data_IF_861295015524
#
_entry.id   IF_861295015524
#
_cell.length_a   1.000
_cell.length_b   1.000
_cell.length_c   1.000
_cell.angle_alpha   90.00
_cell.angle_beta   90.00
_cell.angle_gamma   90.00
#
_symmetry.space_group_name_H-M   'P 1'
#
loop_
_entity.id
_entity.type
_entity.pdbx_description
1 polymer ?
#
# COMPACT_ATOMS: atom_id res chain seq x y z
N UNK A 1 -14.27 -8.71 -5.76
CA UNK A 1 -12.65 -9.93 -5.19
C UNK A 1 -11.96 -9.97 -6.04
N UNK A 2 -12.41 -10.58 -7.30
CA UNK A 2 -11.96 -11.63 -8.10
C UNK A 2 -10.89 -10.51 -9.02
N UNK A 3 -11.21 -8.94 -9.34
CA UNK A 3 -10.92 -8.09 -9.64
C UNK A 3 -9.46 -7.48 -8.70
N UNK A 4 -9.99 -6.94 -7.38
CA UNK A 4 -9.33 -6.51 -6.75
C UNK A 4 -7.89 -7.56 -6.47
N UNK A 5 -7.86 -9.12 -6.86
CA UNK A 5 -6.55 -9.68 -6.53
C UNK A 5 -6.01 -9.98 -8.13
N UNK A 6 -6.79 -9.32 -9.49
CA UNK A 6 -6.05 -9.51 -10.43
C UNK A 6 -5.39 -7.68 -10.25
N UNK A 7 -5.73 -6.71 -9.70
CA UNK A 7 -4.92 -5.82 -9.39
C UNK A 7 -4.04 -5.83 -8.52
N UNK A 8 -3.74 -6.64 -7.89
CA UNK A 8 -2.99 -6.94 -6.61
C UNK A 8 -1.57 -7.72 -7.59
N UNK A 9 -1.85 -8.74 -8.28
CA UNK A 9 -1.22 -9.20 -9.12
C UNK A 9 0.08 -8.03 -10.11
N UNK A 10 -1.10 -7.84 -10.61
CA UNK A 10 -0.59 -6.00 -11.31
C UNK A 10 0.35 -4.69 -11.06
N UNK A 11 -0.11 -4.97 -9.61
CA UNK A 11 0.08 -3.46 -8.99
C UNK A 11 1.82 -4.33 -8.33
N UNK A 12 2.48 -5.84 -8.03
CA UNK A 12 3.19 -6.31 -7.40
C UNK A 12 4.21 -6.56 -8.40
N UNK A 13 3.91 -7.21 -9.91
CA UNK A 13 4.40 -6.84 -11.06
C UNK A 13 5.18 -6.04 -11.55
N UNK A 14 4.43 -4.83 -11.28
CA UNK A 14 4.81 -3.30 -11.81
C UNK A 14 5.57 -3.12 -10.95
N UNK A 15 5.52 -2.99 -9.64
CA UNK A 15 6.77 -2.91 -8.18
C UNK A 15 7.94 -3.16 -8.24
N UNK A 16 7.68 -4.70 -8.80
CA UNK A 16 9.19 -5.58 -9.12
C UNK A 16 10.14 -5.18 -10.41
N UNK A 17 8.93 -4.47 -11.31
CA UNK A 17 9.66 -4.12 -12.67
C UNK A 17 10.55 -2.97 -12.45
N UNK A 18 9.77 -2.22 -11.18
CA UNK A 18 10.15 -0.57 -11.15
C UNK A 18 9.38 0.53 -11.50
N UNK A 19 8.28 0.03 -12.23
CA UNK A 19 7.39 0.98 -12.73
C UNK A 19 6.65 1.20 -11.62
N UNK A 20 6.89 2.46 -11.23
CA UNK A 20 6.14 2.99 -10.18
C UNK A 20 4.77 4.19 -10.60
N UNK A 21 4.54 3.87 -11.51
CA UNK A 21 3.20 4.88 -12.03
C UNK A 21 1.88 3.93 -12.11
N UNK A 22 1.99 2.75 -12.46
CA UNK A 22 0.98 2.16 -12.44
C UNK A 22 0.94 1.38 -10.82
N UNK A 23 1.48 1.24 -9.67
CA UNK A 23 1.16 1.09 -8.93
C UNK A 23 0.46 2.12 -8.39
N UNK A 24 1.00 3.72 -8.69
CA UNK A 24 0.44 4.79 -7.87
C UNK A 24 -1.19 4.54 -8.38
N UNK A 25 -1.47 4.47 -9.87
CA UNK A 25 -2.48 4.80 -10.34
C UNK A 25 -3.53 3.52 -9.65
N UNK A 26 -2.63 2.15 -9.44
CA UNK A 26 -3.80 1.32 -8.77
C UNK A 26 -4.10 1.79 -6.87
N UNK A 27 -3.29 2.16 -6.51
CA UNK A 27 -3.39 2.88 -4.99
C UNK A 27 -4.42 4.01 -4.79
N UNK A 28 -4.72 4.93 -5.79
CA UNK A 28 -5.30 6.30 -6.03
C UNK A 28 -6.75 5.21 -5.91
N UNK A 29 -6.92 4.36 -6.87
CA UNK A 29 -7.90 3.79 -7.20
C UNK A 29 -8.37 3.30 -6.21
N UNK A 30 -7.66 2.83 -5.65
CA UNK A 30 -8.27 1.69 -4.08
C UNK A 30 -8.32 3.06 -3.22
N UNK A 31 -7.68 3.64 -2.70
CA UNK A 31 -7.91 4.89 -1.96
C UNK A 31 -9.76 5.70 -2.25
N UNK A 32 -9.72 6.07 -3.37
CA UNK A 32 -11.32 6.07 -3.73
C UNK A 32 -12.16 5.06 -3.39
N UNK A 33 -11.96 3.95 -4.00
CA UNK A 33 -12.49 2.75 -3.42
C UNK A 33 -12.93 2.53 -1.99
N UNK A 34 -12.32 2.91 -1.41
CA UNK A 34 -12.49 2.57 0.19
C UNK A 34 -12.99 4.16 0.52
N UNK A 35 -12.81 5.26 -0.01
CA UNK A 35 -13.93 6.33 0.71
C UNK A 35 -15.48 5.93 0.32
N UNK A 36 -15.74 5.23 -0.56
CA UNK A 36 -17.09 4.46 -1.23
C UNK A 36 -18.05 4.45 0.33
N UNK A 37 -19.44 4.86 -0.04
CA UNK A 37 -20.25 4.85 1.40
C UNK A 37 -20.85 3.16 1.55
N UNK A 38 -20.39 1.87 0.03
CA UNK A 38 -20.09 0.77 0.01
C UNK A 38 -19.90 -0.16 0.65
N UNK A 39 -19.84 -0.82 1.81
CA UNK A 39 -19.67 -1.48 2.41
C UNK A 39 -18.68 -2.88 2.16
N UNK A 40 -19.60 -3.57 0.68
CA UNK A 40 -18.82 -4.29 0.00
C UNK A 40 -17.82 -4.43 -1.16
N UNK A 41 -17.70 -2.94 -1.43
CA UNK A 41 -16.40 -2.64 -2.09
C UNK A 41 -15.27 -2.24 -1.60
N UNK A 42 -15.24 -1.51 0.00
CA UNK A 42 -14.48 -1.28 0.98
C UNK A 42 -14.04 -2.98 1.26
N UNK A 43 -14.88 -3.74 1.52
CA UNK A 43 -14.61 -5.22 2.47
C UNK A 43 -13.59 -5.82 0.58
N UNK A 44 -14.45 -5.56 -0.37
CA UNK A 44 -13.55 -6.05 -1.58
C UNK A 44 -11.96 -5.65 -1.97
N UNK A 45 -12.12 -4.28 -1.67
CA UNK A 45 -10.39 -3.85 -1.84
C UNK A 45 -9.67 -4.05 -0.32
N UNK A 46 -10.21 -4.01 0.66
CA UNK A 46 -9.60 -4.40 1.64
C UNK A 46 -8.38 -6.08 2.06
N UNK A 47 -9.52 -6.99 1.56
CA UNK A 47 -9.35 -8.23 1.12
C UNK A 47 -8.84 -8.66 0.36
N UNK A 48 -9.05 -7.76 -0.87
CA UNK A 48 -8.39 -8.13 -1.95
C UNK A 48 -7.01 -8.00 -2.59
N UNK A 49 -6.76 -6.55 -1.28
CA UNK A 49 -5.57 -5.63 -1.82
C UNK A 49 -4.48 -5.37 -0.51
N UNK A 50 -5.32 -4.81 -0.13
CA UNK A 50 -5.04 -3.73 1.03
C UNK A 50 -3.97 -4.62 1.81
N UNK A 51 -4.43 -5.94 2.30
CA UNK A 51 -4.03 -6.49 3.39
C UNK A 51 -2.74 -7.94 3.09
N UNK A 52 -2.93 -7.85 1.87
CA UNK A 52 -1.83 -7.84 1.07
C UNK A 52 0.23 -7.31 0.69
N UNK A 53 -0.06 -6.07 0.75
CA UNK A 53 0.22 -5.13 0.42
C UNK A 53 1.84 -5.26 0.95
N UNK A 54 2.38 -5.23 2.13
CA UNK A 54 3.27 -5.50 2.85
C UNK A 54 3.92 -7.56 3.22
N UNK A 55 3.34 -8.20 2.20
CA UNK A 55 3.30 -9.97 2.49
C UNK A 55 4.64 -10.03 1.54
N UNK A 56 4.86 -9.59 0.65
CA UNK A 56 6.24 -9.78 -0.20
C UNK A 56 7.29 -8.46 -0.21
N UNK A 57 8.67 -9.07 0.52
CA UNK A 57 9.77 -8.01 1.05
C UNK A 57 10.13 -7.51 -0.11
N UNK A 58 10.11 -7.60 -1.46
CA UNK A 58 10.76 -6.72 -2.42
C UNK A 58 9.64 -5.79 -2.52
N UNK A 59 8.40 -6.02 -2.99
CA UNK A 59 6.64 -4.88 -2.66
C UNK A 59 7.15 -4.05 -1.56
N UNK A 60 7.19 -4.33 -0.31
CA UNK A 60 6.89 -3.85 0.91
C UNK A 60 8.44 -2.70 0.76
N UNK A 61 9.20 -3.15 0.43
CA UNK A 61 10.48 -2.29 0.32
C UNK A 61 10.59 -0.99 -0.66
N UNK A 62 9.32 -1.28 -1.43
CA UNK A 62 9.15 -0.19 -2.82
C UNK A 62 7.59 0.91 -2.14
N UNK A 63 6.79 -0.06 -0.97
CA UNK A 63 5.93 0.74 -0.52
C UNK A 63 6.22 1.98 -0.08
N UNK A 64 6.77 2.76 0.70
CA UNK A 64 7.05 3.87 1.51
C UNK A 64 7.02 5.13 -0.31
N UNK A 65 7.47 4.51 -1.32
CA UNK A 65 7.53 5.42 -2.32
C UNK A 65 6.19 5.65 -3.55
N UNK A 66 5.43 4.81 -2.59
CA UNK A 66 3.32 4.89 -2.69
C UNK A 66 2.53 5.56 -1.96
N UNK A 67 3.05 4.90 -0.30
CA UNK A 67 2.13 5.18 0.17
C UNK A 67 3.23 6.34 1.58
N UNK A 68 2.06 6.40 2.26
CA UNK A 68 2.40 7.53 3.52
C UNK A 68 2.35 6.48 4.89
N UNK A 69 2.95 7.34 5.77
CA UNK A 69 3.02 7.09 7.22
C UNK A 69 1.42 6.54 7.77
N UNK A 70 0.75 7.80 7.01
CA UNK A 70 -0.96 8.01 7.64
C UNK A 70 -1.76 6.77 6.99
N UNK A 71 -1.48 6.33 5.47
CA UNK A 71 -1.66 5.37 4.81
C UNK A 71 -1.64 4.25 5.75
N UNK A 72 -0.44 3.75 6.32
CA UNK A 72 0.33 2.45 6.89
C UNK A 72 -1.26 2.68 8.02
N UNK A 73 -1.29 3.71 9.11
CA UNK A 73 -1.57 3.79 10.26
C UNK A 73 -2.94 3.60 9.93
N UNK A 74 -3.58 4.05 8.78
CA UNK A 74 -5.20 3.90 8.79
C UNK A 74 -5.42 2.65 8.31
N UNK A 75 -4.51 1.64 7.91
CA UNK A 75 -5.26 0.69 6.91
C UNK A 75 -3.82 -0.51 8.50
N UNK A 76 -3.39 0.00 9.19
CA UNK A 76 -2.86 -1.40 10.40
C UNK A 76 -3.75 -2.28 10.38
N UNK A 77 -4.94 -2.40 10.83
CA UNK A 77 -5.77 -3.16 11.23
C UNK A 77 -6.19 -4.26 9.81
N UNK A 78 -5.84 -3.89 9.03
CA UNK A 78 -6.06 -4.46 7.71
C UNK A 78 -4.72 -5.27 7.27
N UNK A 79 -4.17 -4.80 6.96
CA UNK A 79 -2.69 -5.21 6.77
C UNK A 79 -2.19 -6.31 7.79
N UNK A 80 -2.63 -6.07 9.21
CA UNK A 80 -2.43 -7.63 10.40
C UNK A 80 -2.52 -8.69 10.33
N UNK A 81 -3.77 -8.45 9.19
CA UNK A 81 -3.83 -9.64 8.82
C UNK A 81 -2.94 -11.06 8.25
N UNK A 82 -2.41 -10.53 7.52
CA UNK A 82 -1.10 -11.07 6.65
C UNK A 82 0.54 -10.58 7.09
N UNK A 83 0.53 -9.49 8.21
CA UNK A 83 1.89 -8.91 8.36
C UNK A 83 1.89 -9.03 9.70
N UNK A 84 3.04 -9.24 10.28
CA UNK A 84 3.30 -8.69 11.74
C UNK A 84 3.36 -7.61 11.99
N UNK A 85 2.87 -7.32 13.45
CA UNK A 85 3.09 -5.77 13.57
C UNK A 85 4.40 -4.94 13.45
N UNK A 86 5.34 -5.88 13.54
CA UNK A 86 6.97 -5.52 13.82
C UNK A 86 7.25 -5.22 11.97
N UNK A 87 6.59 -5.77 10.89
CA UNK A 87 6.03 -5.36 9.55
C UNK A 87 6.04 -4.17 9.50
N UNK A 88 4.93 -3.79 9.97
CA UNK A 88 3.91 -2.77 9.66
C UNK A 88 4.45 -1.38 10.62
N UNK A 89 5.32 -1.75 11.59
CA UNK A 89 5.89 -0.26 12.26
C UNK A 89 7.14 -0.05 11.99
N UNK A 90 7.69 -1.16 11.16
CA UNK A 90 8.78 -0.79 10.04
C UNK A 90 8.71 -0.09 9.02
N UNK A 91 8.01 -0.26 8.45
CA UNK A 91 7.24 0.33 7.07
C UNK A 91 6.31 2.24 7.32
N UNK A 92 5.75 2.41 8.76
CA UNK A 92 5.65 3.55 8.91
C UNK A 92 6.93 4.02 9.15
N UNK A 93 7.62 3.42 9.92
CA UNK A 93 9.28 4.14 9.71
C UNK A 93 9.87 4.09 8.68
N UNK A 94 9.72 3.44 7.47
CA UNK A 94 9.96 3.92 6.26
C UNK A 94 9.82 4.94 5.81
N UNK A 95 8.65 5.30 5.70
CA UNK A 95 7.37 5.65 5.16
C UNK A 95 7.58 7.46 6.00
N UNK A 96 8.14 7.48 7.32
CA UNK A 96 8.62 8.78 7.66
C UNK A 96 10.18 9.30 7.55
N UNK A 97 11.07 8.40 7.03
CA UNK A 97 12.50 8.39 6.96
C UNK A 97 12.26 9.45 6.04
N UNK A 98 11.29 8.44 4.65
CA UNK A 98 11.53 9.26 2.82
C UNK A 98 10.65 10.36 3.24
N UNK A 99 9.72 10.64 3.63
CA UNK A 99 9.65 12.25 3.42
C UNK A 99 10.27 12.96 4.34
N UNK A 100 11.23 13.10 5.54
CA UNK A 100 12.43 13.89 6.03
C UNK A 100 13.55 14.01 4.30
N UNK A 101 13.41 12.64 4.20
CA UNK A 101 14.70 13.04 2.67
C UNK A 101 14.21 13.82 1.70
N UNK A 102 12.86 13.85 1.63
CA UNK A 102 12.34 14.71 0.45
C UNK A 102 12.54 15.82 0.40
N UNK A 103 11.77 16.52 1.85
CA UNK A 103 12.27 17.85 2.71
C UNK A 103 13.12 18.62 2.51
N UNK A 104 14.31 17.53 3.13
CA UNK A 104 15.71 18.16 3.13
C UNK A 104 16.07 18.58 1.71
N UNK A 105 16.06 17.31 0.62
CA UNK A 105 16.55 17.18 -0.91
C UNK A 105 15.71 18.68 -1.48
N UNK A 106 14.80 19.53 -0.98
CA UNK A 106 14.47 21.16 -1.66
C UNK A 106 14.76 22.12 -0.95
N UNK A 107 16.07 22.56 0.03
CA UNK A 107 16.86 23.22 0.84
C UNK A 107 18.10 23.27 0.19
#
# INVERSE_FOLDING_TARGET
>A
MAAWIELRVLFEDSVKRGDIEKPRLILDYARYCLAAPHNEINTAVADGFIEHLAEDDEVRNRLPELITAQDVHDWRDILAYHSDSGIIDALSKACLRRRKHAENSRH
#
